data_IF_323150830778
#
_entry.id   IF_323150830778
#
_cell.length_a   1.000
_cell.length_b   1.000
_cell.length_c   1.000
_cell.angle_alpha   90.00
_cell.angle_beta   90.00
_cell.angle_gamma   90.00
#
_symmetry.space_group_name_H-M   'P 1'
#
loop_
_entity.id
_entity.type
_entity.pdbx_description
1 polymer ?
#
# COMPACT_ATOMS: atom_id res chain seq x y z
N UNK A 1 33.72 -8.91 70.76
CA UNK A 1 33.64 -7.78 71.09
C UNK A 1 32.24 -7.24 71.17
N UNK A 2 31.59 -6.59 71.56
CA UNK A 2 30.78 -7.42 72.32
C UNK A 2 29.14 -7.06 71.88
N UNK A 3 28.15 -8.47 72.39
CA UNK A 3 27.02 -8.44 73.06
C UNK A 3 25.91 -7.33 72.46
N UNK A 4 24.90 -8.20 72.15
CA UNK A 4 23.63 -9.39 72.96
C UNK A 4 22.80 -7.74 72.86
N UNK A 5 20.99 -7.95 72.79
CA UNK A 5 20.06 -8.52 72.93
C UNK A 5 19.11 -8.47 72.40
N UNK A 6 18.03 -9.21 71.44
CA UNK A 6 17.21 -9.18 71.68
C UNK A 6 15.90 -8.63 71.99
N UNK A 7 14.57 -9.05 71.08
CA UNK A 7 13.21 -9.14 71.47
C UNK A 7 11.94 -7.83 71.35
N UNK A 8 10.81 -7.83 70.93
CA UNK A 8 10.30 -6.80 71.06
C UNK A 8 8.91 -7.10 69.77
N UNK A 9 8.16 -7.81 69.90
CA UNK A 9 6.70 -7.84 69.03
C UNK A 9 6.64 -6.08 69.60
N UNK A 10 5.14 -5.77 68.93
CA UNK A 10 4.26 -4.77 69.30
C UNK A 10 3.41 -4.08 67.93
N UNK A 11 2.34 -4.35 68.01
CA UNK A 11 1.29 -3.72 66.72
C UNK A 11 1.08 -2.15 67.79
N UNK A 12 0.82 -1.04 67.26
CA UNK A 12 0.01 -0.27 67.47
C UNK A 12 0.08 1.08 66.64
N UNK A 13 -1.73 0.83 66.02
CA UNK A 13 -1.89 2.57 64.87
C UNK A 13 -2.30 3.42 66.23
N UNK A 14 -2.12 4.54 65.40
CA UNK A 14 -2.95 6.14 65.78
C UNK A 14 -2.57 7.14 64.36
N UNK A 15 -3.31 7.28 64.16
CA UNK A 15 -3.93 8.27 63.62
C UNK A 15 -3.29 9.82 63.95
N UNK A 16 -3.41 10.78 63.71
CA UNK A 16 -4.25 11.83 62.66
C UNK A 16 -3.26 12.93 62.44
N UNK A 17 -3.21 13.33 61.39
CA UNK A 17 -4.14 14.76 60.73
C UNK A 17 -4.00 15.55 59.59
N UNK A 18 -4.16 15.42 58.08
CA UNK A 18 -3.83 16.09 57.04
C UNK A 18 -4.66 17.29 57.25
N UNK A 19 -4.41 18.83 57.15
CA UNK A 19 -5.23 19.83 56.94
C UNK A 19 -5.24 20.30 55.57
N UNK A 20 -6.96 20.53 55.64
CA UNK A 20 -7.63 21.33 54.55
C UNK A 20 -7.03 22.20 53.52
N UNK A 21 -7.60 21.70 52.21
CA UNK A 21 -7.45 22.66 51.05
C UNK A 21 -8.70 23.34 50.97
N UNK A 22 -8.91 24.42 50.15
CA UNK A 22 -10.05 25.53 50.70
C UNK A 22 -10.94 24.79 49.21
N UNK A 23 -12.77 25.42 49.76
CA UNK A 23 -13.35 24.62 48.97
C UNK A 23 -13.99 25.56 48.36
N UNK A 24 -14.06 25.42 46.54
CA UNK A 24 -14.51 26.47 45.84
C UNK A 24 -16.09 25.32 46.05
N UNK A 25 -17.67 26.71 45.53
CA UNK A 25 -18.84 26.57 45.89
C UNK A 25 -20.16 25.88 45.23
N UNK A 26 -20.38 24.83 45.22
CA UNK A 26 -21.75 24.25 44.05
C UNK A 26 -22.62 24.98 43.92
N UNK A 27 -23.24 25.31 42.25
CA UNK A 27 -24.07 25.42 42.40
C UNK A 27 -25.45 24.42 41.06
N UNK A 28 -26.62 24.16 41.59
CA UNK A 28 -27.06 23.49 41.12
C UNK A 28 -27.77 23.61 39.57
N UNK A 29 -28.35 22.34 39.08
CA UNK A 29 -28.66 22.54 37.60
C UNK A 29 -29.95 23.31 37.38
N UNK A 30 -29.91 23.25 35.79
CA UNK A 30 -31.38 23.64 35.04
C UNK A 30 -31.23 22.95 33.94
N UNK A 31 -31.90 22.26 33.57
CA UNK A 31 -32.42 21.74 32.20
C UNK A 31 -32.66 22.45 30.60
N UNK A 32 -31.64 21.91 29.66
CA UNK A 32 -31.45 22.21 28.35
C UNK A 32 -31.09 21.81 27.14
N UNK A 33 -31.62 20.55 26.96
CA UNK A 33 -30.54 20.20 25.87
C UNK A 33 -30.41 20.69 24.54
N UNK A 34 -29.35 20.90 24.56
CA UNK A 34 -28.77 20.99 22.54
C UNK A 34 -27.36 19.92 22.82
N UNK A 35 -27.25 19.05 21.98
CA UNK A 35 -26.34 18.31 21.57
C UNK A 35 -25.71 19.10 20.22
N UNK A 36 -24.73 19.64 20.86
CA UNK A 36 -23.95 20.58 19.97
C UNK A 36 -22.82 19.18 19.59
N UNK A 37 -22.50 18.84 18.32
CA UNK A 37 -21.58 17.90 17.96
C UNK A 37 -20.19 17.88 18.49
N UNK A 38 -19.52 17.11 18.90
CA UNK A 38 -18.10 16.80 18.99
C UNK A 38 -17.10 17.25 17.69
N UNK A 39 -16.70 18.74 17.81
CA UNK A 39 -16.11 19.06 16.48
C UNK A 39 -14.49 18.48 16.97
N UNK A 40 -14.46 17.31 15.75
CA UNK A 40 -12.88 16.95 16.25
C UNK A 40 -11.84 17.84 16.16
N UNK A 41 -11.32 18.20 16.90
CA UNK A 41 -10.17 19.07 17.66
C UNK A 41 -8.74 18.44 16.04
N UNK A 42 -9.37 18.79 15.27
CA UNK A 42 -8.36 17.87 13.65
C UNK A 42 -7.11 19.12 12.97
N UNK A 43 -6.17 19.07 13.95
CA UNK A 43 -5.03 19.70 13.67
C UNK A 43 -5.02 20.12 11.98
N UNK A 44 -5.34 21.60 11.45
CA UNK A 44 -4.66 22.05 10.23
C UNK A 44 -3.01 21.80 10.38
N UNK A 45 -2.34 21.44 9.44
CA UNK A 45 -1.20 20.59 9.35
C UNK A 45 -0.20 22.14 8.52
N UNK A 46 -0.59 23.21 8.75
CA UNK A 46 -0.39 24.48 7.94
C UNK A 46 1.24 25.08 8.91
N UNK A 47 1.11 24.51 9.79
CA UNK A 47 2.86 25.48 10.93
C UNK A 47 3.29 24.05 11.65
N UNK A 48 3.43 22.78 11.41
CA UNK A 48 3.84 21.83 11.99
C UNK A 48 5.70 21.34 11.21
N UNK A 49 6.59 21.37 11.83
CA UNK A 49 7.62 20.94 10.83
C UNK A 49 7.66 19.23 11.38
N UNK A 50 6.83 18.63 10.51
CA UNK A 50 6.83 16.81 10.69
C UNK A 50 8.09 16.52 10.70
N UNK A 51 9.15 16.75 10.53
CA UNK A 51 10.29 16.28 11.00
C UNK A 51 10.93 15.79 11.89
N UNK A 52 9.96 16.04 12.94
CA UNK A 52 10.30 16.09 14.19
C UNK A 52 9.43 14.47 14.45
N UNK A 53 8.79 14.11 13.84
CA UNK A 53 8.17 13.24 13.79
C UNK A 53 8.75 11.98 13.00
N UNK A 54 10.18 12.29 12.55
CA UNK A 54 11.00 11.14 11.49
C UNK A 54 11.88 10.96 12.73
N UNK A 55 12.16 9.12 12.39
CA UNK A 55 13.07 8.87 13.45
C UNK A 55 14.74 9.60 13.29
N UNK A 56 15.49 9.93 14.12
CA UNK A 56 16.90 10.43 13.96
C UNK A 56 17.97 9.47 13.33
N UNK A 57 17.61 8.27 13.36
CA UNK A 57 18.45 6.70 12.87
C UNK A 57 18.35 6.33 11.42
N UNK A 58 17.17 6.56 11.03
CA UNK A 58 16.96 6.12 9.57
C UNK A 58 15.96 7.39 8.70
N UNK A 59 16.05 8.30 9.88
CA UNK A 59 15.24 9.52 8.71
C UNK A 59 13.97 9.26 8.09
N UNK A 60 13.26 7.88 8.35
CA UNK A 60 11.53 8.08 7.99
C UNK A 60 10.71 7.97 9.42
N UNK A 61 9.50 8.68 8.80
CA UNK A 61 8.44 8.74 9.68
C UNK A 61 8.40 7.75 10.62
N UNK A 62 8.54 8.27 11.67
CA UNK A 62 8.05 6.39 12.69
C UNK A 62 6.71 6.13 12.61
N UNK A 63 7.10 4.58 12.68
CA UNK A 63 5.79 3.63 12.91
C UNK A 63 5.78 3.33 14.49
N UNK A 64 4.26 2.61 14.47
CA UNK A 64 4.20 2.57 15.93
C UNK A 64 4.11 1.07 15.75
N UNK A 65 5.22 0.24 16.98
CA UNK A 65 5.19 0.90 18.05
C UNK A 65 6.43 1.84 18.31
N UNK A 66 6.59 2.75 18.77
CA UNK A 66 7.35 3.95 18.82
C UNK A 66 8.17 3.86 20.50
N UNK A 67 9.71 3.37 20.64
CA UNK A 67 10.25 3.28 21.86
C UNK A 67 11.10 4.80 21.99
N UNK A 68 11.15 4.45 23.36
CA UNK A 68 11.61 5.94 24.17
C UNK A 68 12.82 5.07 25.16
N UNK A 69 14.26 5.68 25.54
CA UNK A 69 14.64 5.82 26.72
C UNK A 69 14.09 6.06 27.87
N UNK A 70 14.97 5.89 28.94
CA UNK A 70 14.79 6.30 30.01
C UNK A 70 14.70 8.18 30.05
N UNK A 71 15.78 8.67 28.98
CA UNK A 71 15.83 10.04 29.08
C UNK A 71 14.78 10.45 27.89
N UNK A 72 14.27 9.89 27.41
CA UNK A 72 13.01 10.20 26.12
C UNK A 72 13.48 10.43 25.04
N UNK A 73 14.62 10.26 24.64
CA UNK A 73 15.07 9.99 23.26
C UNK A 73 14.08 9.18 23.10
N UNK A 74 13.54 9.29 21.36
CA UNK A 74 12.85 8.39 20.68
C UNK A 74 13.68 7.52 19.52
N UNK A 75 13.07 5.98 19.19
CA UNK A 75 13.39 4.99 18.21
C UNK A 75 12.75 4.43 17.84
N UNK A 76 12.51 3.75 16.53
CA UNK A 76 11.56 3.65 15.84
C UNK A 76 11.76 2.09 16.03
N UNK A 77 10.89 0.92 15.71
CA UNK A 77 10.75 -0.02 15.93
C UNK A 77 11.70 -1.28 15.05
N UNK A 78 11.97 -1.03 13.79
CA UNK A 78 12.67 -1.02 12.93
C UNK A 78 13.83 -0.86 13.30
N UNK A 79 14.27 0.02 13.87
CA UNK A 79 15.93 0.93 14.21
C UNK A 79 16.25 0.18 15.70
N UNK A 80 15.13 -0.22 16.44
CA UNK A 80 15.59 -0.85 17.74
C UNK A 80 16.64 -1.64 17.88
N UNK A 81 16.17 -2.75 16.93
CA UNK A 81 17.41 -4.03 17.09
C UNK A 81 18.57 -3.58 16.72
N UNK A 82 18.42 -2.28 16.29
CA UNK A 82 20.57 -2.08 15.64
C UNK A 82 20.95 -1.52 16.20
N UNK A 83 20.34 -0.97 17.82
CA UNK A 83 20.96 -0.19 18.37
C UNK A 83 21.59 -1.15 19.67
N UNK A 84 21.55 -2.51 19.89
CA UNK A 84 22.02 -3.35 20.51
C UNK A 84 21.76 -2.76 22.34
N UNK A 85 20.31 -2.61 22.42
CA UNK A 85 20.27 -1.97 23.88
C UNK A 85 20.12 -0.52 24.39
N UNK A 86 21.10 0.09 23.97
CA UNK A 86 21.64 1.47 23.71
C UNK A 86 20.89 2.71 22.72
N UNK A 87 20.82 3.93 23.82
CA UNK A 87 20.27 5.10 23.15
C UNK A 87 21.60 5.54 22.35
N UNK A 88 21.33 5.63 21.18
CA UNK A 88 22.70 6.34 20.36
C UNK A 88 23.15 8.07 20.91
N UNK A 89 21.70 8.43 21.63
CA UNK A 89 21.93 9.93 22.19
C UNK A 89 22.31 10.17 23.33
N UNK A 90 22.37 9.32 24.46
CA UNK A 90 22.58 9.34 25.93
C UNK A 90 23.36 7.51 26.76
N UNK A 91 23.45 7.11 25.93
CA UNK A 91 23.87 5.38 26.31
C UNK A 91 22.94 4.48 27.32
N UNK A 92 21.50 5.21 27.75
CA UNK A 92 20.55 4.63 28.38
C UNK A 92 20.13 3.45 27.95
N UNK A 93 19.35 1.98 28.80
CA UNK A 93 18.63 1.48 27.69
C UNK A 93 17.67 1.70 26.76
N UNK A 94 17.43 1.12 25.67
CA UNK A 94 16.12 1.17 24.79
C UNK A 94 15.64 0.37 24.38
N UNK A 95 14.49 0.42 24.08
CA UNK A 95 13.39 -0.83 23.15
C UNK A 95 12.55 -1.49 24.15
N UNK A 96 12.87 -1.17 24.87
CA UNK A 96 12.05 -2.17 26.56
C UNK A 96 10.18 -0.64 26.54
N UNK A 97 10.67 -0.04 26.43
CA UNK A 97 9.65 1.34 26.93
C UNK A 97 8.66 1.89 25.44
N UNK A 98 7.55 1.91 25.94
CA UNK A 98 6.94 2.59 24.15
C UNK A 98 6.43 3.95 24.56
N UNK A 99 6.42 4.71 23.84
CA UNK A 99 6.39 6.34 24.02
C UNK A 99 5.00 6.08 23.27
N UNK A 100 4.02 5.76 24.23
CA UNK A 100 2.66 5.63 23.91
C UNK A 100 1.76 7.20 23.42
N UNK A 101 2.46 8.06 24.80
CA UNK A 101 2.06 9.91 23.90
C UNK A 101 2.92 9.91 22.66
N UNK A 102 3.67 9.89 22.15
CA UNK A 102 4.17 9.86 20.53
C UNK A 102 3.40 9.05 19.62
N UNK A 103 3.26 8.10 20.21
CA UNK A 103 2.11 7.20 19.32
C UNK A 103 0.56 7.80 18.63
N UNK A 104 -0.05 8.43 19.72
CA UNK A 104 -1.61 9.06 19.96
C UNK A 104 -0.78 10.08 19.23
N UNK A 105 0.04 10.96 19.42
CA UNK A 105 0.45 12.42 18.41
C UNK A 105 0.33 12.10 17.19
N UNK A 106 1.57 10.76 16.52
CA UNK A 106 1.34 10.04 14.89
C UNK A 106 -0.16 9.81 14.80
N UNK A 107 -1.11 8.98 15.30
CA UNK A 107 -1.94 8.46 15.25
C UNK A 107 -3.38 9.87 14.81
N UNK A 108 -2.59 11.44 15.34
CA UNK A 108 -3.77 12.19 15.80
C UNK A 108 -3.32 13.34 14.14
N UNK A 109 -2.46 12.95 13.98
CA UNK A 109 -1.69 13.78 12.26
C UNK A 109 -2.18 13.13 10.57
N UNK A 110 -2.86 14.25 10.27
CA UNK A 110 -3.30 14.37 8.55
C UNK A 110 -3.21 14.95 7.80
N UNK A 111 -2.31 14.33 7.02
CA UNK A 111 -1.92 15.20 5.89
C UNK A 111 -2.50 15.29 4.51
N UNK A 112 -2.50 16.32 4.12
CA UNK A 112 -3.17 16.25 2.64
C UNK A 112 -2.52 15.04 1.77
N UNK A 113 -3.17 14.28 0.63
CA UNK A 113 -2.47 13.26 -0.43
C UNK A 113 -1.42 13.93 -0.86
N UNK A 114 -0.22 13.53 -1.48
CA UNK A 114 0.49 14.06 -2.16
C UNK A 114 -0.14 14.57 -3.49
N UNK A 115 -1.23 13.85 -4.11
CA UNK A 115 -1.68 13.88 -5.32
C UNK A 115 -2.93 15.09 -5.09
N UNK A 116 -3.02 15.66 -3.90
CA UNK A 116 -4.40 16.98 -3.66
C UNK A 116 -4.05 17.58 -5.05
N UNK A 117 -2.84 17.92 -5.63
CA UNK A 117 -2.92 18.99 -7.16
C UNK A 117 -3.43 18.01 -8.33
N UNK A 118 -3.95 17.04 -8.16
CA UNK A 118 -4.65 16.26 -8.87
C UNK A 118 -5.80 16.05 -8.76
N UNK A 119 -6.26 16.61 -7.30
CA UNK A 119 -8.49 16.48 -7.34
C UNK A 119 -8.12 15.78 -6.24
N UNK A 120 -7.22 14.81 -5.31
CA UNK A 120 -7.52 14.27 -4.01
C UNK A 120 -7.93 15.23 -2.94
N UNK A 121 -8.56 15.08 -2.49
CA UNK A 121 -9.43 15.53 -1.35
C UNK A 121 -9.37 14.94 0.12
N UNK A 122 -8.78 13.67 -0.18
CA UNK A 122 -8.44 12.74 1.00
C UNK A 122 -7.32 13.46 1.99
N UNK A 123 -7.53 13.40 3.46
CA UNK A 123 -6.06 13.43 4.20
C UNK A 123 -5.59 12.19 4.90
N UNK A 124 -4.49 11.95 4.31
CA UNK A 124 -4.05 10.51 5.33
C UNK A 124 -3.08 10.54 6.23
N UNK A 125 -3.14 9.53 7.25
CA UNK A 125 -2.29 9.54 8.28
C UNK A 125 -1.09 9.97 8.13
N UNK A 126 -0.15 10.60 8.89
CA UNK A 126 1.42 10.88 8.54
C UNK A 126 2.33 9.44 8.73
N UNK A 127 3.26 9.59 7.60
CA UNK A 127 3.87 8.09 7.22
C UNK A 127 3.49 6.86 6.76
N UNK A 128 2.05 7.24 6.43
CA UNK A 128 0.84 6.13 5.75
C UNK A 128 0.55 6.71 4.17
N UNK A 129 1.63 7.61 3.59
CA UNK A 129 1.27 8.78 2.12
C UNK A 129 1.36 7.27 1.03
N UNK A 130 2.30 6.39 1.31
CA UNK A 130 2.46 5.60 0.87
C UNK A 130 1.34 4.49 0.14
N UNK A 131 0.84 3.89 1.19
CA UNK A 131 0.03 3.29 1.37
C UNK A 131 -1.42 3.83 0.59
N UNK A 132 -1.79 5.09 1.14
CA UNK A 132 -3.09 5.53 0.28
C UNK A 132 -2.45 6.38 -1.23
N UNK A 133 -1.35 6.04 -1.65
CA UNK A 133 -0.68 6.50 -3.24
C UNK A 133 -1.19 5.15 -4.00
N UNK A 134 -1.10 4.12 -3.39
CA UNK A 134 -1.26 2.92 -4.35
C UNK A 134 -2.68 2.62 -4.69
N UNK A 135 -4.20 2.89 -3.81
CA UNK A 135 -5.43 2.91 -3.89
C UNK A 135 -5.67 4.25 -3.90
N UNK A 136 -4.86 5.53 -4.39
CA UNK A 136 -5.46 6.46 -4.58
C UNK A 136 -5.89 7.08 -6.31
N UNK A 137 -7.33 6.59 -6.35
CA UNK A 137 -7.75 7.27 -7.94
C UNK A 137 -6.84 7.99 -8.80
N UNK A 138 -6.78 8.94 -7.86
CA UNK A 138 -6.19 10.58 -8.95
C UNK A 138 -4.24 10.29 -8.72
N UNK A 139 -3.85 8.98 -8.50
CA UNK A 139 -2.80 8.04 -8.68
C UNK A 139 -2.24 8.07 -10.48
N UNK A 140 -1.34 8.90 -10.62
CA UNK A 140 -0.48 9.04 -12.08
C UNK A 140 -0.45 7.48 -12.45
N UNK A 141 -0.70 6.73 -13.89
CA UNK A 141 -0.32 5.76 -14.43
C UNK A 141 0.87 5.77 -15.69
N UNK A 142 1.81 5.43 -16.42
CA UNK A 142 2.71 5.82 -17.06
C UNK A 142 2.43 4.81 -18.42
N UNK A 143 2.65 5.76 -19.23
CA UNK A 143 2.53 4.90 -20.44
C UNK A 143 3.53 3.11 -20.69
N UNK A 144 2.45 2.53 -21.35
CA UNK A 144 4.39 0.92 -20.96
C UNK A 144 4.91 1.38 -22.29
N UNK A 145 4.53 1.63 -24.05
CA UNK A 145 5.03 2.15 -24.95
C UNK A 145 6.50 2.78 -24.42
N UNK A 146 7.32 1.81 -25.18
CA UNK A 146 8.98 2.28 -25.70
C UNK A 146 8.65 3.60 -25.87
N UNK A 147 9.74 4.90 -25.37
CA UNK A 147 10.07 6.14 -25.68
C UNK A 147 8.70 6.72 -25.30
N UNK A 148 7.89 6.50 -25.08
CA UNK A 148 6.56 7.32 -24.91
C UNK A 148 6.80 7.81 -23.08
N UNK A 149 7.11 9.37 -22.66
CA UNK A 149 6.92 9.71 -21.30
C UNK A 149 5.58 9.93 -20.83
N UNK A 150 4.48 9.85 -21.19
CA UNK A 150 2.82 10.29 -21.31
C UNK A 150 2.88 9.55 -20.09
N UNK A 151 2.02 10.47 -18.69
CA UNK A 151 1.93 10.05 -17.74
C UNK A 151 0.81 10.42 -17.10
N UNK A 152 -0.46 10.08 -16.76
CA UNK A 152 -1.65 10.55 -16.75
C UNK A 152 -2.58 10.05 -15.69
N UNK A 153 -4.33 9.93 -15.75
CA UNK A 153 -5.54 9.03 -14.97
C UNK A 153 -5.22 8.18 -15.80
N UNK A 154 -6.04 6.77 -15.03
CA UNK A 154 -6.22 5.26 -15.99
C UNK A 154 -6.85 5.43 -17.16
N UNK A 155 -7.66 6.37 -16.89
CA UNK A 155 -8.85 6.73 -18.02
C UNK A 155 -7.79 7.55 -19.30
N UNK A 156 -7.15 8.54 -19.26
CA UNK A 156 -6.61 9.58 -19.67
C UNK A 156 -5.28 8.67 -20.67
N UNK A 157 -4.83 7.91 -19.74
CA UNK A 157 -3.37 7.23 -20.15
C UNK A 157 -4.37 6.28 -21.38
N UNK A 158 -5.50 5.47 -21.18
CA UNK A 158 -6.10 4.93 -21.97
C UNK A 158 -6.73 5.49 -23.43
N UNK A 159 -7.08 6.82 -23.01
CA UNK A 159 -7.39 7.39 -24.46
C UNK A 159 -5.99 8.09 -25.40
N UNK A 160 -5.05 8.72 -24.09
CA UNK A 160 -3.30 8.87 -25.31
C UNK A 160 -3.12 7.01 -25.81
N UNK A 161 -3.11 5.94 -25.45
CA UNK A 161 -2.65 4.72 -26.04
C UNK A 161 -3.68 4.76 -27.07
N UNK A 162 -4.64 4.97 -26.79
CA UNK A 162 -6.05 4.68 -28.04
C UNK A 162 -5.60 5.52 -29.47
N UNK A 163 -5.29 6.78 -29.14
CA UNK A 163 -5.61 8.11 -30.42
C UNK A 163 -4.00 7.88 -30.70
N UNK A 164 -2.68 7.58 -29.50
CA UNK A 164 -1.35 7.81 -30.23
C UNK A 164 -0.97 6.44 -30.67
N UNK A 165 -1.15 5.74 -30.68
CA UNK A 165 -0.52 4.26 -30.39
C UNK A 165 -1.12 3.51 -30.85
N UNK A 166 -2.22 3.28 -31.45
CA UNK A 166 -3.10 3.03 -32.56
C UNK A 166 -3.49 3.74 -33.78
N UNK A 167 -2.66 3.62 -35.11
CA UNK A 167 -2.51 4.26 -36.08
C UNK A 167 -3.82 3.77 -37.39
N UNK A 168 -4.94 3.09 -36.82
CA UNK A 168 -5.77 2.65 -37.56
C UNK A 168 -7.07 2.03 -37.16
N UNK A 169 -8.28 1.63 -37.34
CA UNK A 169 -9.09 1.15 -36.98
C UNK A 169 -9.01 -0.44 -36.86
N UNK A 170 -8.08 -1.22 -37.64
CA UNK A 170 -8.12 -2.43 -37.36
C UNK A 170 -7.09 -2.79 -36.16
N UNK A 171 -5.89 -1.48 -35.91
CA UNK A 171 -5.43 -1.96 -34.36
C UNK A 171 -6.06 -1.93 -32.97
N UNK A 172 -7.48 -1.28 -33.28
CA UNK A 172 -8.03 -0.41 -32.17
C UNK A 172 -9.21 -2.20 -31.98
N UNK A 173 -10.05 -2.75 -33.43
CA UNK A 173 -9.96 -4.02 -33.25
C UNK A 173 -9.63 -4.83 -32.51
N UNK A 174 -8.23 -5.13 -32.96
CA UNK A 174 -7.56 -5.97 -32.99
C UNK A 174 -6.84 -5.97 -31.31
N UNK A 175 -7.07 -5.29 -30.54
CA UNK A 175 -6.04 -4.59 -29.25
C UNK A 175 -7.74 -4.76 -28.69
N UNK A 176 -8.83 -4.84 -29.06
CA UNK A 176 -9.76 -4.83 -27.78
C UNK A 176 -10.21 -5.89 -27.52
N UNK A 177 -10.92 -5.90 -26.23
CA UNK A 177 -11.83 -7.60 -25.88
C UNK A 177 -12.77 -6.77 -25.15
N UNK A 178 -13.93 -8.11 -25.10
CA UNK A 178 -14.62 -7.52 -23.79
C UNK A 178 -14.88 -8.83 -22.93
N UNK A 179 -15.01 -8.58 -21.56
CA UNK A 179 -14.82 -8.93 -20.72
C UNK A 179 -15.80 -10.53 -20.67
N UNK A 180 -15.28 -11.34 -19.96
CA UNK A 180 -16.02 -12.77 -20.22
C UNK A 180 -15.80 -13.30 -21.60
N UNK A 181 -15.61 -13.21 -22.66
CA UNK A 181 -14.75 -13.62 -24.03
C UNK A 181 -13.19 -13.75 -23.67
N UNK A 182 -13.01 -15.22 -24.67
CA UNK A 182 -11.85 -15.14 -25.00
C UNK A 182 -11.72 -14.77 -25.96
N UNK A 183 -9.91 -14.27 -26.23
CA UNK A 183 -9.79 -13.11 -28.01
C UNK A 183 -8.17 -14.41 -27.48
N UNK A 184 -7.98 -14.20 -28.94
CA UNK A 184 -6.23 -14.61 -29.75
C UNK A 184 -5.12 -13.51 -29.39
N UNK A 185 -3.95 -13.47 -28.47
CA UNK A 185 -3.10 -13.36 -28.14
C UNK A 185 -1.88 -13.72 -29.09
N UNK A 186 -1.42 -12.71 -29.75
CA UNK A 186 -0.34 -13.09 -30.73
C UNK A 186 0.92 -12.30 -30.52
N UNK A 187 1.91 -12.62 -29.81
CA UNK A 187 3.12 -11.77 -29.42
C UNK A 187 4.44 -12.64 -29.47
N UNK A 188 5.48 -11.85 -29.90
CA UNK A 188 7.34 -12.12 -30.25
C UNK A 188 7.50 -12.38 -28.73
N UNK A 189 8.07 -13.27 -28.10
CA UNK A 189 8.57 -13.04 -26.79
C UNK A 189 9.68 -11.96 -26.65
N UNK A 190 10.30 -11.32 -27.65
CA UNK A 190 11.25 -10.41 -27.86
C UNK A 190 10.48 -8.94 -27.14
N UNK A 191 9.21 -9.23 -27.89
CA UNK A 191 8.33 -7.82 -27.42
C UNK A 191 8.30 -7.75 -25.49
N UNK A 192 7.93 -8.70 -24.94
CA UNK A 192 7.95 -8.71 -23.61
C UNK A 192 6.48 -8.74 -23.18
N UNK A 193 5.58 -7.46 -23.96
CA UNK A 193 4.41 -6.86 -23.55
C UNK A 193 3.58 -7.03 -24.92
N UNK A 194 2.09 -7.27 -24.34
CA UNK A 194 1.40 -7.23 -25.66
C UNK A 194 -0.03 -6.62 -24.57
N UNK A 195 -0.14 -5.51 -25.06
CA UNK A 195 -1.84 -4.16 -25.00
C UNK A 195 -2.64 -4.63 -25.23
N UNK A 196 -3.99 -4.63 -24.47
CA UNK A 196 -5.46 -4.99 -24.77
C UNK A 196 -6.36 -3.98 -24.04
N UNK A 197 -7.05 -3.07 -24.66
CA UNK A 197 -7.84 -2.48 -24.44
C UNK A 197 -9.73 -2.93 -24.13
N UNK A 198 -10.07 -2.55 -22.95
CA UNK A 198 -11.49 -2.66 -22.75
C UNK A 198 -12.14 -1.29 -23.18
N UNK A 199 -13.16 -1.00 -23.66
CA UNK A 199 -13.79 -0.10 -23.35
C UNK A 199 -14.75 0.25 -22.71
N UNK A 200 -15.60 -0.62 -21.97
CA UNK A 200 -16.66 -0.80 -20.88
C UNK A 200 -16.66 0.38 -20.18
N UNK A 201 -15.26 0.06 -19.47
CA UNK A 201 -14.37 0.71 -18.52
C UNK A 201 -12.81 2.03 -18.32
N UNK A 202 -12.79 1.71 -20.01
CA UNK A 202 -11.89 2.80 -20.55
C UNK A 202 -10.36 1.99 -19.44
N UNK A 203 -10.23 0.24 -20.09
CA UNK A 203 -9.19 0.41 -18.79
C UNK A 203 -8.00 -0.49 -19.54
N UNK A 204 -6.80 -0.13 -19.49
CA UNK A 204 -5.25 -0.97 -20.54
C UNK A 204 -5.24 -1.76 -19.68
N UNK A 205 -4.76 -3.07 -20.20
CA UNK A 205 -4.43 -4.87 -19.93
C UNK A 205 -3.23 -4.82 -20.44
N UNK A 206 -2.06 -5.00 -19.81
CA UNK A 206 -1.06 -5.55 -20.02
C UNK A 206 -0.79 -7.09 -20.34
N UNK A 207 -0.43 -8.08 -21.23
CA UNK A 207 -0.17 -9.36 -21.58
C UNK A 207 1.56 -9.44 -20.91
N UNK A 208 2.50 -9.90 -20.06
CA UNK A 208 3.62 -9.78 -19.93
C UNK A 208 4.34 -10.89 -19.97
N UNK A 209 5.21 -11.24 -21.10
CA UNK A 209 6.10 -12.42 -21.34
C UNK A 209 7.41 -12.24 -20.64
N UNK A 210 7.89 -13.19 -19.87
CA UNK A 210 9.45 -13.14 -19.03
C UNK A 210 10.10 -14.37 -19.88
N UNK A 211 10.85 -14.45 -20.31
CA UNK A 211 11.84 -15.42 -20.38
C UNK A 211 12.82 -15.86 -19.51
N UNK A 212 12.74 -16.96 -18.81
CA UNK A 212 13.35 -17.55 -17.90
C UNK A 212 14.54 -19.01 -17.86
N UNK A 213 15.09 -19.65 -17.33
CA UNK A 213 16.24 -20.82 -17.84
C UNK A 213 15.21 -22.10 -18.44
N UNK A 214 13.94 -21.92 -17.40
CA UNK A 214 13.13 -23.24 -17.99
C UNK A 214 11.93 -22.58 -18.37
N UNK A 215 11.42 -21.81 -19.38
CA UNK A 215 10.56 -21.79 -20.44
C UNK A 215 10.46 -20.29 -19.65
N UNK A 216 9.46 -19.82 -20.66
CA UNK A 216 8.75 -18.23 -20.76
C UNK A 216 7.53 -18.54 -19.34
N UNK A 217 7.79 -17.22 -18.67
CA UNK A 217 6.30 -16.96 -18.01
C UNK A 217 5.46 -16.01 -18.91
N UNK A 218 4.07 -16.48 -18.58
CA UNK A 218 3.35 -15.34 -18.80
C UNK A 218 2.15 -14.96 -17.88
N UNK A 219 1.97 -13.85 -17.63
CA UNK A 219 0.83 -13.02 -16.80
C UNK A 219 0.18 -11.73 -17.25
N UNK A 220 -1.04 -11.59 -16.89
CA UNK A 220 -1.85 -10.51 -17.39
C UNK A 220 -1.69 -9.66 -16.27
N UNK A 221 -1.98 -7.82 -16.08
CA UNK A 221 -1.89 -7.05 -15.17
C UNK A 221 -3.24 -6.12 -16.09
N UNK A 222 -3.62 -5.10 -15.00
CA UNK A 222 -4.15 -4.13 -15.22
C UNK A 222 -3.38 -2.85 -15.12
N UNK A 223 -3.04 -1.59 -15.64
CA UNK A 223 -2.78 -0.77 -15.72
C UNK A 223 -3.55 0.76 -14.67
N UNK A 224 -3.63 0.45 -13.64
CA UNK A 224 -4.53 1.21 -12.90
C UNK A 224 -4.00 0.97 -11.31
N UNK A 225 -4.27 2.34 -10.46
CA UNK A 225 -4.13 2.82 -9.32
C UNK A 225 -5.03 1.27 -8.67
N UNK A 226 -4.52 0.79 -7.79
CA UNK A 226 -5.41 -0.22 -6.60
C UNK A 226 -6.61 -0.01 -6.37
N UNK A 227 -7.03 1.62 -6.37
CA UNK A 227 -8.46 1.99 -6.13
C UNK A 227 -9.66 0.94 -6.26
N UNK A 228 -10.80 0.78 -5.68
CA UNK A 228 -12.02 -0.26 -5.53
C UNK A 228 -12.59 0.21 -6.32
N UNK A 229 -12.92 1.22 -7.25
CA UNK A 229 -14.02 1.39 -8.21
C UNK A 229 -13.28 1.32 -9.46
N UNK A 230 -12.01 0.63 -9.77
CA UNK A 230 -11.31 0.14 -11.01
C UNK A 230 -12.16 -1.48 -11.45
N UNK A 231 -12.54 -2.04 -9.89
CA UNK A 231 -13.10 -3.19 -9.87
C UNK A 231 -12.22 -4.27 -9.62
N UNK A 232 -12.40 -5.54 -9.35
CA UNK A 232 -11.28 -6.67 -9.52
C UNK A 232 -11.85 -7.46 -10.94
N UNK A 233 -10.87 -8.55 -11.04
CA UNK A 233 -10.52 -9.22 -12.60
C UNK A 233 -10.22 -10.39 -12.10
N UNK A 234 -10.53 -11.53 -12.98
CA UNK A 234 -9.81 -12.71 -13.16
C UNK A 234 -9.46 -13.14 -14.48
N UNK A 235 -8.64 -14.05 -14.39
CA UNK A 235 -8.35 -14.15 -15.73
C UNK A 235 -8.00 -15.89 -16.06
N UNK A 236 -7.86 -16.09 -17.25
CA UNK A 236 -7.31 -17.64 -17.55
C UNK A 236 -6.53 -17.30 -18.81
N UNK A 237 -5.42 -17.92 -19.21
CA UNK A 237 -4.54 -18.40 -20.31
C UNK A 237 -4.50 -19.62 -20.94
N UNK A 238 -5.10 -19.63 -21.89
CA UNK A 238 -4.55 -21.14 -22.46
C UNK A 238 -3.73 -21.06 -23.51
N UNK A 239 -2.35 -21.74 -23.77
CA UNK A 239 -2.09 -22.22 -25.00
C UNK A 239 -1.52 -23.70 -25.10
N UNK A 240 -1.53 -23.70 -26.45
CA UNK A 240 -1.60 -25.51 -26.98
C UNK A 240 -0.38 -25.12 -27.65
N UNK A 241 0.57 -26.27 -27.56
CA UNK A 241 1.68 -26.50 -28.07
C UNK A 241 1.62 -27.26 -29.66
N UNK A 242 2.63 -27.25 -30.33
CA UNK A 242 2.77 -27.79 -31.91
C UNK A 242 2.47 -29.46 -31.35
N UNK A 243 2.63 -30.09 -30.78
CA UNK A 243 2.41 -31.34 -30.26
C UNK A 243 0.82 -31.69 -29.34
N UNK A 244 -0.01 -30.67 -29.52
CA UNK A 244 -1.63 -30.90 -29.25
C UNK A 244 -1.63 -30.69 -27.90
N UNK A 245 -0.20 -30.31 -26.71
CA UNK A 245 -0.53 -30.25 -25.46
C UNK A 245 -1.24 -28.66 -25.07
N UNK A 246 -2.02 -29.01 -24.56
CA UNK A 246 -2.74 -27.68 -24.19
C UNK A 246 -2.70 -27.05 -22.24
N UNK A 247 -1.66 -26.21 -21.99
CA UNK A 247 -1.66 -25.97 -20.63
C UNK A 247 -2.61 -24.43 -20.35
N UNK A 248 -3.41 -24.58 -19.10
CA UNK A 248 -4.40 -23.78 -18.73
C UNK A 248 -3.97 -23.28 -17.34
N UNK A 249 -3.43 -21.79 -17.41
CA UNK A 249 -3.60 -20.85 -15.75
C UNK A 249 -4.77 -20.48 -15.88
N UNK A 250 -5.30 -20.44 -14.53
CA UNK A 250 -6.07 -19.70 -13.85
C UNK A 250 -5.70 -18.83 -12.69
N UNK A 251 -5.81 -17.71 -13.44
CA UNK A 251 -5.34 -16.69 -11.70
C UNK A 251 -6.80 -16.20 -11.24
N UNK A 252 -7.24 -16.05 -9.89
CA UNK A 252 -8.47 -15.37 -9.58
C UNK A 252 -8.45 -13.99 -9.10
N UNK A 253 -6.87 -13.38 -9.09
CA UNK A 253 -6.80 -11.90 -9.28
C UNK A 253 -5.73 -11.53 -10.54
N UNK A 254 -6.17 -10.23 -11.12
CA UNK A 254 -5.57 -9.25 -11.98
C UNK A 254 -5.15 -8.35 -11.33
N UNK A 255 -3.10 -8.41 -11.25
CA UNK A 255 -2.84 -7.76 -10.20
C UNK A 255 -2.49 -5.83 -11.40
N UNK A 256 -3.05 -5.00 -10.67
CA UNK A 256 -2.77 -3.72 -11.07
C UNK A 256 -1.28 -3.29 -10.55
N UNK A 257 -1.20 -2.64 -11.88
CA UNK A 257 0.39 -1.74 -11.68
C UNK A 257 -0.30 -0.14 -12.26
N UNK A 258 0.66 0.24 -12.01
CA UNK A 258 1.05 2.00 -12.42
C UNK A 258 1.86 2.29 -13.51
N UNK A 259 3.15 1.26 -13.46
CA UNK A 259 4.15 1.00 -14.45
C UNK A 259 4.07 -0.11 -14.41
N UNK A 260 4.75 -0.25 -15.79
CA UNK A 260 5.31 -1.90 -16.66
C UNK A 260 6.94 -2.06 -15.82
N UNK A 261 7.30 -3.16 -15.10
CA UNK A 261 8.26 -3.25 -14.86
C UNK A 261 8.49 -4.76 -15.96
N UNK A 262 9.72 -4.67 -16.73
CA UNK A 262 10.65 -5.43 -17.55
C UNK A 262 11.23 -6.65 -16.70
N UNK A 263 11.32 -6.33 -15.57
CA UNK A 263 12.30 -7.30 -14.82
C UNK A 263 11.03 -8.43 -14.06
N UNK A 264 11.73 -9.66 -14.09
CA UNK A 264 10.78 -10.61 -13.81
C UNK A 264 10.58 -11.01 -12.06
N UNK A 265 8.99 -10.90 -12.02
CA UNK A 265 8.64 -10.14 -10.39
C UNK A 265 8.87 -11.70 -9.88
N UNK A 266 8.85 -11.56 -8.90
CA UNK A 266 9.62 -12.75 -7.71
C UNK A 266 8.17 -13.81 -7.23
N UNK A 267 7.50 -13.22 -7.58
CA UNK A 267 6.01 -14.00 -7.58
C UNK A 267 5.15 -15.69 -8.77
N UNK A 268 4.63 -16.48 -7.80
CA UNK A 268 4.75 -17.83 -8.45
C UNK A 268 3.27 -17.58 -9.50
N UNK A 269 2.57 -16.65 -9.51
CA UNK A 269 1.27 -16.24 -9.87
C UNK A 269 1.30 -15.71 -11.38
N UNK A 270 1.41 -16.82 -12.01
CA UNK A 270 2.09 -16.92 -14.30
C UNK A 270 2.01 -17.92 -14.78
N UNK A 271 1.56 -18.04 -15.91
CA UNK A 271 1.46 -19.57 -16.55
C UNK A 271 3.13 -19.57 -16.85
N UNK A 272 3.92 -20.89 -16.80
CA UNK A 272 4.88 -20.77 -17.45
C UNK A 272 4.86 -22.10 -18.63
N UNK A 273 5.07 -21.87 -19.82
CA UNK A 273 5.66 -22.46 -21.07
C UNK A 273 6.80 -23.06 -20.79
N UNK A 274 6.69 -24.29 -20.81
CA UNK A 274 7.96 -25.04 -21.16
C UNK A 274 8.78 -24.69 -22.13
N UNK A 275 9.95 -24.58 -22.38
CA UNK A 275 11.48 -24.51 -23.48
C UNK A 275 10.67 -25.56 -24.56
N UNK A 276 10.58 -27.02 -24.61
CA UNK A 276 9.95 -27.40 -24.90
C UNK A 276 9.07 -28.08 -26.07
N UNK A 277 7.75 -27.14 -25.35
CA UNK A 277 6.73 -26.53 -25.70
C UNK A 277 6.85 -25.22 -26.66
N UNK A 278 7.50 -24.55 -26.70
CA UNK A 278 7.48 -23.39 -27.54
C UNK A 278 7.61 -23.88 -29.07
N UNK A 279 7.01 -23.04 -29.96
CA UNK A 279 7.49 -22.62 -31.09
C UNK A 279 8.01 -21.88 -31.96
N UNK A 280 8.80 -22.18 -31.68
CA UNK A 280 10.03 -20.66 -31.94
C UNK A 280 10.28 -19.66 -30.80
N UNK A 281 9.94 -18.36 -31.42
CA UNK A 281 9.87 -17.08 -30.90
C UNK A 281 8.26 -16.64 -30.31
N UNK A 282 7.68 -16.96 -31.05
CA UNK A 282 5.82 -16.54 -31.10
C UNK A 282 5.65 -17.49 -30.09
N UNK A 283 4.20 -16.49 -29.51
CA UNK A 283 3.32 -16.96 -28.28
C UNK A 283 2.19 -16.72 -28.92
N UNK A 284 1.28 -17.92 -28.90
CA UNK A 284 -0.33 -17.61 -29.81
C UNK A 284 -1.01 -18.58 -28.50
N UNK A 285 -1.44 -17.30 -27.75
CA UNK A 285 -2.41 -17.61 -26.73
C UNK A 285 -4.12 -17.34 -26.91
N UNK A 286 -4.88 -18.43 -26.09
CA UNK A 286 -6.16 -17.69 -25.51
C UNK A 286 -6.34 -16.74 -24.40
N UNK A 287 -6.79 -16.03 -24.30
CA UNK A 287 -6.95 -15.20 -22.71
C UNK A 287 -8.22 -14.83 -22.51
N UNK A 288 -8.99 -14.85 -21.61
CA UNK A 288 -10.55 -14.30 -20.87
C UNK A 288 -9.90 -14.13 -19.92
N UNK A 289 -10.42 -12.87 -20.08
CA UNK A 289 -10.63 -11.97 -18.38
C UNK A 289 -11.61 -11.60 -17.96
N UNK A 290 -12.26 -11.90 -16.70
CA UNK A 290 -13.91 -11.61 -16.22
C UNK A 290 -13.39 -10.92 -15.15
N UNK A 291 -14.62 -9.70 -15.21
CA UNK A 291 -15.01 -8.92 -13.67
C UNK A 291 -15.14 -9.94 -12.62
N UNK A 292 -15.03 -9.15 -11.98
CA UNK A 292 -15.46 -10.31 -9.88
C UNK A 292 -16.84 -9.62 -9.91
N UNK A 293 -18.04 -9.92 -10.06
CA UNK A 293 -18.95 -9.81 -9.69
C UNK A 293 -18.79 -10.13 -8.11
N UNK A 294 -18.75 -8.83 -6.57
CA UNK A 294 -19.23 -9.29 -4.90
C UNK A 294 -20.32 -9.97 -5.50
N UNK A 295 -20.43 -11.12 -4.67
CA UNK A 295 -21.48 -11.48 -4.54
C UNK A 295 -20.97 -11.24 -2.91
N UNK A 296 -22.51 -9.92 -2.86
CA UNK A 296 -22.93 -10.18 -1.20
C UNK A 296 -22.89 -11.32 -0.52
#
# INVERSE_FOLDING_TARGET
>A
MVEAEASGEGNGSSSILSQKRPRCSSISPGDGAKRVGTEDKRLSTTLLDLSILDCPICFEAFTIPIFQCDNGHLTCSSCCPKLSDKCPSCSSPIGRIRCKAMESVLESIFIPCPNAKFGCTKKVSYGKESTHEKECTFSLCSCPVLDCNYTGSYKDLYDHYKFIHLDCYVDIVLNTFSFGNSFRAYMNISDKILLRLDHTRSLLFVVQCFREPYGVYVTVRCIAPSAPEVGEFSYHISYTSVDEHTMIYKSPVVKRIREVSFQTPQENSMLLIPLGCLNGDSLEMDICIKKKTNQE
#
